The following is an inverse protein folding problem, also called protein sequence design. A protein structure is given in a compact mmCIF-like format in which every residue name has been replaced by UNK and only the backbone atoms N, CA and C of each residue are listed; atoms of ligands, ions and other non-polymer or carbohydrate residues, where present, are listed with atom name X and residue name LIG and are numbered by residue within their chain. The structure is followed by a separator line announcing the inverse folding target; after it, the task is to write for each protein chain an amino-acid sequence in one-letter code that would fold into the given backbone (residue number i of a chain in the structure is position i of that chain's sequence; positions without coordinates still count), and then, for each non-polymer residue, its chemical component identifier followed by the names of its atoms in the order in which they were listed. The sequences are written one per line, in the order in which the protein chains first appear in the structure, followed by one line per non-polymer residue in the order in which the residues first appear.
data_IF_438305663429
#
_entry.id   IF_438305663429
#
_cell.length_a   1.000
_cell.length_b   1.000
_cell.length_c   1.000
_cell.angle_alpha   90.00
_cell.angle_beta   90.00
_cell.angle_gamma   90.00
#
_symmetry.space_group_name_H-M   'P 1'
#
loop_
_entity.id
_entity.type
_entity.pdbx_description
1 polymer ?
#
# COMPACT_ATOMS: atom_id res chain seq x y z
N UNK A 1 20.80 -36.66 -37.80
CA UNK A 1 21.33 -35.62 -37.17
C UNK A 1 19.92 -35.38 -35.93
N UNK A 2 20.66 -35.74 -34.97
CA UNK A 2 19.67 -35.51 -33.75
C UNK A 2 19.20 -34.05 -33.28
N UNK A 3 18.19 -33.81 -33.68
CA UNK A 3 17.30 -32.94 -32.73
C UNK A 3 17.77 -32.17 -30.96
N UNK A 4 18.27 -31.01 -30.55
CA UNK A 4 18.87 -30.53 -29.61
C UNK A 4 17.84 -29.15 -29.13
N UNK A 5 16.63 -29.86 -28.87
CA UNK A 5 15.77 -29.28 -28.22
C UNK A 5 16.42 -28.66 -26.76
N UNK A 6 17.07 -26.80 -26.90
CA UNK A 6 17.31 -26.80 -25.52
C UNK A 6 15.86 -26.10 -24.76
N UNK A 7 15.75 -27.26 -23.89
CA UNK A 7 14.31 -27.48 -22.99
C UNK A 7 15.06 -26.91 -21.96
N UNK A 8 15.15 -25.00 -22.16
CA UNK A 8 14.90 -24.10 -21.28
C UNK A 8 14.12 -24.02 -19.85
N UNK A 9 14.06 -25.16 -19.03
CA UNK A 9 13.10 -25.47 -18.02
C UNK A 9 13.78 -24.34 -16.98
N UNK A 10 12.92 -23.02 -17.31
CA UNK A 10 13.18 -21.82 -16.25
C UNK A 10 12.98 -22.28 -15.02
N UNK A 11 14.41 -22.29 -14.19
CA UNK A 11 13.84 -22.63 -12.57
C UNK A 11 13.01 -21.25 -12.57
N UNK A 12 11.59 -21.86 -11.78
CA UNK A 12 10.53 -21.29 -11.03
C UNK A 12 11.24 -20.71 -9.48
N UNK A 13 11.55 -19.89 -9.07
CA UNK A 13 11.65 -19.49 -7.59
C UNK A 13 10.72 -18.51 -7.57
N UNK A 14 9.78 -19.15 -7.10
CA UNK A 14 8.22 -18.59 -6.65
C UNK A 14 8.61 -17.94 -5.29
N UNK A 15 9.47 -16.65 -5.45
CA UNK A 15 9.27 -15.83 -3.76
C UNK A 15 7.79 -15.73 -3.38
N UNK A 16 7.73 -17.00 -2.86
CA UNK A 16 6.32 -16.66 -1.85
C UNK A 16 5.77 -15.74 -0.92
N UNK A 17 7.09 -14.98 -0.54
CA UNK A 17 6.83 -13.90 0.12
C UNK A 17 6.15 -12.64 -0.05
N UNK A 18 5.55 -12.44 0.93
CA UNK A 18 4.35 -11.16 0.38
C UNK A 18 5.22 -9.71 0.94
N UNK A 19 4.87 -8.51 0.59
CA UNK A 19 5.21 -7.13 0.65
C UNK A 19 5.93 -6.91 1.80
N UNK A 20 5.44 -8.00 2.90
CA UNK A 20 6.42 -7.77 4.09
C UNK A 20 7.67 -7.74 3.89
N UNK A 21 8.16 -9.09 3.71
CA UNK A 21 9.46 -9.52 3.08
C UNK A 21 10.31 -8.43 2.22
N UNK A 22 10.02 -7.71 1.39
CA UNK A 22 10.37 -6.90 0.23
C UNK A 22 10.50 -5.43 1.39
N UNK A 23 9.38 -4.81 1.85
CA UNK A 23 10.08 -3.73 2.63
C UNK A 23 11.01 -4.30 3.38
N UNK A 24 10.91 -5.18 4.71
CA UNK A 24 11.86 -5.19 5.46
C UNK A 24 13.43 -5.60 5.23
N UNK A 25 14.05 -5.99 3.64
CA UNK A 25 15.19 -6.40 2.64
C UNK A 25 15.47 -5.03 2.46
N UNK A 26 14.13 -4.32 2.30
CA UNK A 26 14.89 -3.10 1.74
C UNK A 26 15.14 -2.32 2.72
N UNK A 27 14.42 -2.06 3.95
CA UNK A 27 15.03 -1.14 5.02
C UNK A 27 16.32 -1.60 5.63
N UNK A 28 16.85 -3.66 5.27
CA UNK A 28 17.61 -3.96 6.11
C UNK A 28 19.10 -3.97 5.36
N UNK A 29 19.11 -4.07 3.94
CA UNK A 29 19.55 -3.35 3.26
C UNK A 29 20.22 -2.16 2.38
N UNK A 30 19.16 -1.00 3.14
CA UNK A 30 19.63 0.11 2.87
C UNK A 30 20.72 1.49 1.92
N UNK A 31 22.14 0.83 3.05
CA UNK A 31 22.92 1.27 2.63
C UNK A 31 23.63 0.81 1.20
N UNK A 32 23.27 -0.47 1.07
CA UNK A 32 23.81 -1.07 -0.14
C UNK A 32 23.37 -1.01 -1.34
N UNK A 33 22.22 -0.88 -0.84
CA UNK A 33 20.91 -0.59 -2.19
C UNK A 33 20.85 0.80 -2.60
N UNK A 34 21.49 1.73 -1.81
CA UNK A 34 21.49 3.25 -2.03
C UNK A 34 23.03 3.53 -3.05
N UNK A 35 24.16 2.34 -2.48
CA UNK A 35 25.33 2.46 -3.56
C UNK A 35 25.58 1.58 -4.73
N UNK A 36 24.38 0.91 -4.93
CA UNK A 36 24.41 0.49 -6.24
C UNK A 36 23.54 0.73 -7.61
N UNK A 37 24.54 1.16 -8.39
CA UNK A 37 24.45 2.04 -9.75
C UNK A 37 23.49 1.35 -10.73
N UNK A 38 23.97 -0.52 -10.49
CA UNK A 38 23.86 -1.78 -11.46
C UNK A 38 22.70 -1.93 -10.73
N UNK A 39 21.03 -2.21 -11.83
CA UNK A 39 20.06 -3.23 -11.60
C UNK A 39 20.27 -4.56 -11.56
N UNK A 40 21.29 -5.13 -11.98
CA UNK A 40 21.85 -6.61 -11.79
C UNK A 40 22.19 -6.65 -10.48
N UNK A 41 22.77 -6.49 -9.72
CA UNK A 41 23.46 -6.17 -8.69
C UNK A 41 22.52 -6.11 -7.49
N UNK A 42 21.70 -4.93 -7.85
CA UNK A 42 20.63 -4.62 -6.77
C UNK A 42 19.49 -6.07 -6.70
N UNK A 43 19.28 -6.94 -8.10
CA UNK A 43 18.93 -8.02 -7.75
C UNK A 43 19.10 -9.38 -7.05
N UNK A 44 20.92 -9.40 -7.32
CA UNK A 44 21.44 -9.99 -6.56
C UNK A 44 21.40 -9.89 -4.74
N UNK A 45 21.25 -8.74 -4.68
CA UNK A 45 21.58 -7.93 -3.06
C UNK A 45 19.99 -8.48 -2.72
N UNK A 46 18.98 -8.41 -3.36
CA UNK A 46 17.48 -8.98 -2.67
C UNK A 46 17.56 -10.03 -2.73
N UNK A 47 18.35 -10.79 -3.58
CA UNK A 47 18.01 -12.56 -3.48
C UNK A 47 17.21 -13.22 -4.58
N UNK A 48 16.94 -12.02 -5.75
CA UNK A 48 15.31 -12.04 -6.39
C UNK A 48 15.93 -12.48 -7.48
N UNK A 49 15.79 -13.18 -8.23
CA UNK A 49 15.95 -13.85 -9.68
C UNK A 49 15.12 -12.81 -10.58
N UNK A 50 15.82 -11.99 -11.74
CA UNK A 50 15.35 -11.37 -13.13
C UNK A 50 14.44 -12.21 -13.67
N UNK A 51 13.23 -12.25 -13.44
CA UNK A 51 12.68 -13.20 -14.22
C UNK A 51 11.75 -12.62 -15.78
N UNK A 52 11.34 -12.63 -16.33
CA UNK A 52 11.10 -12.33 -17.78
C UNK A 52 9.02 -12.34 -18.14
N UNK A 53 8.95 -12.91 -17.00
CA UNK A 53 7.15 -13.61 -17.20
C UNK A 53 6.28 -12.98 -15.94
N UNK A 54 5.48 -12.49 -16.56
CA UNK A 54 4.28 -11.45 -16.15
C UNK A 54 4.49 -10.20 -15.40
N UNK A 55 4.04 -9.38 -16.44
CA UNK A 55 4.49 -7.77 -15.65
C UNK A 55 3.57 -7.12 -14.35
N UNK A 56 3.04 -8.47 -14.14
CA UNK A 56 1.40 -7.91 -12.82
C UNK A 56 1.60 -8.66 -11.87
N UNK A 57 2.91 -9.44 -11.72
CA UNK A 57 3.45 -10.19 -10.14
C UNK A 57 3.86 -9.09 -9.53
N UNK A 58 3.55 -8.82 -7.87
CA UNK A 58 3.98 -7.89 -7.17
C UNK A 58 5.92 -8.00 -7.09
N UNK A 59 6.44 -9.01 -7.36
CA UNK A 59 8.12 -9.09 -7.28
C UNK A 59 8.41 -8.19 -8.91
N UNK A 60 7.72 -8.70 -10.19
CA UNK A 60 7.68 -7.31 -11.18
C UNK A 60 7.70 -5.97 -10.44
N UNK A 61 6.59 -5.68 -9.96
CA UNK A 61 6.42 -4.24 -9.90
C UNK A 61 7.05 -3.73 -8.55
N UNK A 62 8.03 -4.34 -7.76
CA UNK A 62 8.89 -4.18 -6.46
C UNK A 62 10.08 -4.05 -7.08
N UNK A 63 10.78 -4.66 -8.34
CA UNK A 63 11.70 -4.56 -8.80
C UNK A 63 11.51 -3.18 -9.77
N UNK A 64 10.50 -3.21 -10.25
CA UNK A 64 10.38 -1.65 -11.06
C UNK A 64 10.34 -0.41 -10.28
N UNK A 65 9.78 -0.47 -9.24
CA UNK A 65 9.56 0.47 -8.23
C UNK A 65 11.06 1.05 -7.56
N UNK A 66 11.59 0.16 -7.32
CA UNK A 66 13.18 -0.14 -6.85
C UNK A 66 14.21 0.85 -8.23
N UNK A 67 14.23 -0.48 -9.38
CA UNK A 67 15.25 0.74 -10.59
C UNK A 67 14.59 2.07 -10.39
N UNK A 68 13.61 2.51 -10.69
CA UNK A 68 13.12 3.98 -10.85
C UNK A 68 13.51 4.53 -9.65
N UNK A 69 14.18 3.96 -8.46
CA UNK A 69 14.65 4.35 -7.03
C UNK A 69 16.55 5.17 -7.72
N UNK A 70 16.69 3.75 -8.17
CA UNK A 70 18.00 4.01 -8.40
C UNK A 70 18.26 5.01 -9.92
N UNK A 71 17.50 4.97 -10.37
CA UNK A 71 17.81 6.26 -11.63
C UNK A 71 17.20 7.31 -10.99
N UNK A 72 16.40 7.54 -10.19
CA UNK A 72 16.48 9.17 -9.86
C UNK A 72 17.35 9.56 -8.56
N UNK A 73 18.43 10.48 -9.64
CA UNK A 73 19.32 10.90 -8.69
C UNK A 73 18.62 11.95 -7.74
N UNK A 74 18.06 12.02 -6.98
CA UNK A 74 17.50 13.42 -6.03
C UNK A 74 17.23 13.44 -4.83
N UNK A 75 18.04 14.38 -4.11
CA UNK A 75 18.17 14.33 -2.69
C UNK A 75 16.94 14.99 -2.00
N UNK A 76 15.62 14.69 -3.09
CA UNK A 76 13.99 15.30 -2.55
C UNK A 76 12.94 14.66 -2.84
N UNK A 77 13.33 12.89 -2.17
CA UNK A 77 12.08 12.14 -2.54
C UNK A 77 10.79 12.63 -1.66
N UNK A 78 10.55 13.06 -0.36
CA UNK A 78 9.62 13.57 0.51
C UNK A 78 8.73 14.44 -0.22
N UNK A 79 9.95 15.36 -1.19
CA UNK A 79 8.56 16.55 -1.75
C UNK A 79 8.32 16.15 -3.21
N UNK A 80 9.09 15.41 -3.94
CA UNK A 80 8.51 14.42 -5.36
C UNK A 80 7.42 13.60 -4.90
N UNK A 81 7.21 13.10 -4.15
CA UNK A 81 6.69 11.64 -3.56
C UNK A 81 5.28 12.00 -2.82
N UNK A 82 5.14 12.80 -1.80
CA UNK A 82 4.44 13.43 -0.88
C UNK A 82 4.09 14.62 -0.80
N UNK A 83 4.87 15.94 -1.47
CA UNK A 83 4.73 17.07 -1.51
C UNK A 83 5.12 17.74 -0.03
N UNK A 84 5.72 16.96 0.87
CA UNK A 84 6.17 17.65 2.14
C UNK A 84 7.70 17.61 2.19
N UNK A 85 8.04 18.14 2.98
CA UNK A 85 9.21 18.66 3.23
C UNK A 85 9.90 17.61 4.42
N UNK A 86 11.48 17.64 4.30
CA UNK A 86 11.60 16.87 5.38
C UNK A 86 11.47 17.41 6.81
N UNK A 87 11.28 16.52 7.67
CA UNK A 87 10.76 17.27 8.86
C UNK A 87 9.95 17.70 8.91
N UNK A 88 8.89 17.69 8.47
CA UNK A 88 7.36 18.06 8.29
C UNK A 88 6.63 17.21 9.41
N UNK A 89 5.73 17.50 10.82
CA UNK A 89 5.46 16.37 11.93
C UNK A 89 4.23 16.20 11.31
N UNK A 90 3.69 16.64 10.33
CA UNK A 90 2.64 15.41 9.50
C UNK A 90 2.66 14.55 9.11
N UNK A 91 4.25 14.37 8.98
CA UNK A 91 4.71 12.75 8.20
C UNK A 91 4.80 11.58 9.27
N UNK A 92 3.89 11.38 9.54
CA UNK A 92 3.68 10.09 10.22
C UNK A 92 3.16 9.47 9.79
N UNK A 93 3.74 7.97 9.61
CA UNK A 93 3.34 6.65 8.59
C UNK A 93 1.89 6.57 8.72
N UNK A 94 0.90 6.80 9.63
CA UNK A 94 -0.19 6.99 9.37
C UNK A 94 -0.63 7.62 8.25
N UNK A 95 -0.43 9.52 7.95
CA UNK A 95 -0.33 10.05 7.32
C UNK A 95 -0.19 10.03 5.82
N UNK A 96 1.14 8.71 5.76
CA UNK A 96 1.42 8.31 4.64
C UNK A 96 0.58 6.99 3.85
N UNK A 97 0.04 6.21 4.96
CA UNK A 97 -0.38 5.00 4.19
C UNK A 97 -2.13 5.93 4.50
N UNK A 98 -2.66 6.89 4.87
CA UNK A 98 -3.42 7.35 3.96
C UNK A 98 -3.82 8.27 2.98
N UNK A 99 -2.66 8.64 2.77
CA UNK A 99 -2.10 9.13 1.23
C UNK A 99 -2.08 8.35 0.24
N UNK A 100 -1.79 7.46 0.40
CA UNK A 100 -1.52 6.18 -0.44
C UNK A 100 -2.74 5.96 -0.82
N UNK A 101 -3.79 5.31 0.08
CA UNK A 101 -4.96 5.06 -0.08
C UNK A 101 -5.49 6.07 -0.40
N UNK A 102 -5.72 7.16 -0.31
CA UNK A 102 -6.56 8.50 -1.00
C UNK A 102 -6.06 8.37 -2.70
N UNK A 103 -4.80 7.84 -3.02
CA UNK A 103 -4.65 8.35 -4.24
C UNK A 103 -5.30 6.47 -4.97
N UNK A 104 -5.15 5.70 -4.59
CA UNK A 104 -5.85 4.72 -4.50
C UNK A 104 -7.69 5.00 -4.95
N UNK A 105 -8.20 5.20 -4.00
CA UNK A 105 -9.49 5.58 -3.90
C UNK A 105 -10.15 7.22 -4.73
N UNK A 106 -9.12 7.68 -5.17
CA UNK A 106 -9.65 9.23 -6.24
C UNK A 106 -9.38 8.18 -7.46
N UNK A 107 -8.28 7.69 -7.94
CA UNK A 107 -8.48 6.97 -8.71
C UNK A 107 -9.51 5.98 -9.23
N UNK A 108 -9.96 5.58 -8.62
CA UNK A 108 -11.11 4.48 -8.24
C UNK A 108 -12.55 5.18 -8.81
N UNK A 109 -11.92 6.22 -8.23
CA UNK A 109 -13.59 7.02 -8.40
C UNK A 109 -13.61 7.66 -9.94
N UNK A 110 -12.36 7.97 -10.70
CA UNK A 110 -12.23 8.55 -11.60
C UNK A 110 -12.25 7.52 -13.03
N UNK A 111 -12.12 6.15 -12.70
CA UNK A 111 -12.20 5.09 -13.75
C UNK A 111 -13.32 4.21 -13.15
N UNK A 112 -14.49 4.52 -12.71
CA UNK A 112 -15.31 3.49 -12.05
C UNK A 112 -16.16 2.59 -13.04
N UNK A 113 -15.88 2.74 -14.64
CA UNK A 113 -16.20 2.29 -15.49
C UNK A 113 -14.88 1.09 -15.81
N UNK A 114 -13.81 1.30 -15.43
CA UNK A 114 -12.93 0.24 -15.74
C UNK A 114 -12.79 -0.88 -14.88
N UNK A 115 -12.81 -2.00 -15.75
CA UNK A 115 -12.74 -3.47 -14.96
C UNK A 115 -11.42 -4.03 -15.14
N UNK A 116 -10.46 -3.30 -16.12
CA UNK A 116 -9.52 -3.76 -16.46
C UNK A 116 -8.42 -4.22 -15.34
N UNK A 117 -7.62 -5.58 -15.19
CA UNK A 117 -6.56 -5.33 -14.00
C UNK A 117 -5.45 -5.11 -13.97
N UNK A 118 -4.79 -4.83 -15.66
CA UNK A 118 -3.62 -4.39 -15.82
C UNK A 118 -3.57 -2.93 -15.36
N UNK A 119 -4.67 -1.79 -15.87
CA UNK A 119 -5.06 -0.56 -15.18
C UNK A 119 -5.11 -0.34 -13.49
N UNK A 120 -5.70 -1.30 -13.09
CA UNK A 120 -5.53 -1.24 -11.40
C UNK A 120 -3.95 -1.60 -11.13
N UNK A 121 -3.57 -2.64 -11.33
CA UNK A 121 -2.20 -2.82 -11.51
C UNK A 121 -1.09 -1.63 -11.56
N UNK A 122 -1.50 -1.11 -12.43
CA UNK A 122 -0.37 0.58 -13.04
C UNK A 122 -0.91 1.22 -11.84
N UNK A 123 -2.00 1.49 -11.24
CA UNK A 123 -2.72 2.21 -9.90
C UNK A 123 -1.42 1.90 -9.22
N UNK A 124 -1.49 0.48 -8.70
CA UNK A 124 -0.93 0.17 -7.33
C UNK A 124 0.47 0.55 -7.59
N UNK A 125 1.42 0.03 -8.88
CA UNK A 125 2.69 0.34 -8.94
C UNK A 125 2.63 1.90 -8.48
N UNK A 126 2.11 2.82 -9.17
CA UNK A 126 2.53 4.12 -9.17
C UNK A 126 2.27 4.50 -7.20
N UNK A 127 1.70 3.97 -6.89
CA UNK A 127 1.88 3.34 -4.99
C UNK A 127 2.90 3.39 -4.41
N UNK A 128 3.25 1.79 -5.48
CA UNK A 128 5.03 1.20 -4.94
C UNK A 128 5.73 2.20 -4.89
N UNK A 129 5.75 3.19 -6.26
CA UNK A 129 6.63 3.69 -6.89
C UNK A 129 6.90 5.05 -5.40
N UNK A 130 6.07 5.20 -4.80
CA UNK A 130 6.12 6.06 -3.86
C UNK A 130 6.27 5.15 -2.32
N UNK A 131 6.30 3.97 -1.65
CA UNK A 131 6.56 3.31 -0.38
C UNK A 131 7.37 3.32 -0.80
N UNK A 132 8.13 2.68 -1.94
CA UNK A 132 9.46 1.73 -2.04
C UNK A 132 10.44 2.74 -1.43
N UNK A 133 10.86 4.01 -2.56
CA UNK A 133 11.47 5.20 -1.66
C UNK A 133 11.64 5.48 -0.38
N UNK A 134 10.44 6.03 -0.15
CA UNK A 134 9.74 5.85 1.09
C UNK A 134 10.47 4.74 2.36
N UNK A 135 10.61 4.17 1.92
CA UNK A 135 11.03 2.83 3.40
C UNK A 135 12.73 2.45 3.15
N UNK A 136 13.10 2.93 1.91
CA UNK A 136 14.37 2.93 1.61
C UNK A 136 15.33 4.17 2.16
N UNK A 137 14.53 5.20 1.94
CA UNK A 137 15.59 6.53 2.74
C UNK A 137 14.76 6.65 4.33
N UNK A 138 14.33 5.02 4.76
CA UNK A 138 14.31 5.70 6.40
C UNK A 138 12.94 6.70 7.04
N UNK A 139 12.08 6.81 6.08
CA UNK A 139 10.90 7.84 6.27
C UNK A 139 9.77 6.94 6.24
N UNK A 140 9.55 5.97 5.75
CA UNK A 140 8.23 5.28 6.28
C UNK A 140 8.83 3.58 6.25
N UNK A 141 7.92 3.68 7.71
CA UNK A 141 8.35 2.17 8.84
C UNK A 141 7.83 0.96 7.20
N UNK A 142 8.75 -0.08 7.40
CA UNK A 142 8.29 -1.24 6.84
C UNK A 142 6.76 -1.93 6.57
N UNK A 143 6.41 -2.03 7.71
CA UNK A 143 5.40 -2.34 8.70
C UNK A 143 4.17 -1.85 7.89
N UNK A 144 4.01 -0.42 7.97
CA UNK A 144 3.33 0.85 7.48
C UNK A 144 3.38 0.91 5.80
N UNK A 145 4.31 0.70 5.04
CA UNK A 145 4.35 0.34 3.52
C UNK A 145 3.48 -1.00 3.40
N UNK A 146 4.22 -2.04 4.25
CA UNK A 146 3.21 -3.43 4.01
C UNK A 146 1.65 -2.90 3.99
N UNK A 147 1.56 -2.65 4.66
CA UNK A 147 -0.39 -2.06 5.42
C UNK A 147 -0.58 -1.31 3.96
N UNK A 148 -0.18 -0.07 3.86
CA UNK A 148 -0.37 0.29 2.90
C UNK A 148 -0.93 -0.12 1.45
N UNK A 149 0.06 -1.42 0.81
CA UNK A 149 0.23 -1.73 -0.61
C UNK A 149 -1.02 -2.71 -0.32
N UNK A 150 -0.73 -3.50 0.97
CA UNK A 150 -2.07 -4.55 0.71
C UNK A 150 -3.42 -3.88 0.84
N UNK A 151 -3.48 -2.57 1.50
CA UNK A 151 -4.57 -2.20 1.70
C UNK A 151 -5.21 -1.48 0.22
N UNK A 152 -4.07 -0.87 -0.53
CA UNK A 152 -4.31 -0.51 -1.78
C UNK A 152 -5.04 -1.48 -2.96
N UNK A 153 -4.15 -2.68 -2.68
CA UNK A 153 -4.13 -3.50 -3.81
C UNK A 153 -5.62 -4.47 -3.23
N UNK A 154 -6.24 -4.48 -1.66
CA UNK A 154 -6.93 -4.94 -1.64
C UNK A 154 -8.47 -4.48 -2.31
N UNK A 155 -8.59 -2.33 -2.36
CA UNK A 155 -9.39 -1.37 -2.83
C UNK A 155 -9.54 -1.67 -4.38
N UNK A 156 -8.28 -1.98 -4.78
CA UNK A 156 -8.25 -2.37 -6.03
C UNK A 156 -9.05 -3.63 -6.79
N UNK A 157 -8.67 -4.72 -5.87
CA UNK A 157 -8.97 -6.11 -6.34
C UNK A 157 -8.19 -6.60 -7.18
N UNK A 158 -6.89 -6.30 -6.94
CA UNK A 158 -5.47 -6.90 -7.51
C UNK A 158 -5.19 -7.86 -6.34
N UNK A 159 -4.85 -9.32 -6.53
CA UNK A 159 -4.22 -10.41 -6.36
C UNK A 159 -2.73 -9.91 -5.85
N UNK A 160 -2.06 -9.63 -4.38
CA UNK A 160 -0.77 -9.42 -4.68
C UNK A 160 -0.01 -10.79 -3.94
N UNK A 161 -0.50 -11.76 -3.96
CA UNK A 161 -0.49 -13.09 -2.44
C UNK A 161 -1.24 -13.17 -1.63
N UNK A 162 -0.33 -13.78 -0.51
CA UNK A 162 -0.84 -14.41 0.85
C UNK A 162 -0.37 -13.68 1.72
N UNK A 163 -1.70 -13.21 2.36
CA UNK A 163 -1.30 -12.42 3.85
C UNK A 163 -1.92 -13.11 4.46
N UNK A 164 -1.16 -13.25 5.97
CA UNK A 164 -2.27 -13.93 7.06
C UNK A 164 -3.02 -13.04 7.83
N UNK A 165 -4.22 -13.06 7.84
CA UNK A 165 -5.26 -12.50 8.34
C UNK A 165 -5.07 -11.63 9.56
N UNK A 166 -4.24 -12.65 10.79
CA UNK A 166 -4.19 -12.29 12.17
C UNK A 166 -2.80 -11.09 11.96
N UNK A 167 -2.12 -10.65 10.85
CA UNK A 167 -1.19 -9.76 10.79
C UNK A 167 -1.72 -8.45 10.56
N UNK A 168 -3.05 -8.21 10.20
CA UNK A 168 -3.73 -7.12 9.44
C UNK A 168 -4.80 -6.32 10.44
N UNK A 169 -4.40 -5.52 11.07
CA UNK A 169 -5.67 -4.91 11.70
C UNK A 169 -6.49 -4.64 11.00
N UNK A 170 -7.83 -4.38 11.65
CA UNK A 170 -8.87 -3.88 10.61
C UNK A 170 -9.03 -2.17 10.31
N UNK A 171 -9.23 -2.01 9.09
CA UNK A 171 -9.47 -0.68 9.05
C UNK A 171 -10.55 0.10 7.99
N UNK A 172 -10.92 1.34 8.78
CA UNK A 172 -12.13 1.96 7.80
C UNK A 172 -11.08 3.37 7.02
N UNK A 173 -11.86 3.51 5.74
CA UNK A 173 -11.24 4.74 4.99
C UNK A 173 -12.82 5.71 5.22
N UNK A 174 -12.48 7.05 5.72
CA UNK A 174 -13.55 8.12 5.95
C UNK A 174 -12.83 8.49 4.84
N UNK A 175 -14.05 9.14 3.79
CA UNK A 175 -13.93 10.13 2.94
C UNK A 175 -14.31 11.34 2.95
N UNK A 176 -14.67 12.71 2.07
CA UNK A 176 -15.41 13.75 2.19
C UNK A 176 -15.24 14.62 3.38
N UNK A 177 -14.46 14.26 4.27
CA UNK A 177 -14.60 14.87 5.56
C UNK A 177 -13.83 16.09 5.43
N UNK A 178 -14.27 17.55 6.05
CA UNK A 178 -13.26 18.45 6.02
C UNK A 178 -11.94 18.61 5.65
N UNK A 179 -11.34 19.55 4.84
CA UNK A 179 -9.49 19.67 4.56
C UNK A 179 -8.96 20.17 5.43
N UNK A 180 -9.66 20.85 6.83
CA UNK A 180 -8.87 21.12 7.76
C UNK A 180 -8.60 20.30 8.82
N UNK A 181 -9.65 18.70 8.93
CA UNK A 181 -9.82 17.91 9.78
C UNK A 181 -8.76 17.38 10.19
N UNK A 182 -8.34 17.36 11.43
CA UNK A 182 -7.39 16.91 11.67
C UNK A 182 -7.52 15.11 12.19
N UNK A 183 -6.36 14.67 12.65
CA UNK A 183 -6.11 13.33 13.27
C UNK A 183 -7.42 12.98 15.07
N UNK A 184 -6.97 14.03 15.97
CA UNK A 184 -8.38 14.60 16.39
C UNK A 184 -9.22 14.67 15.91
N UNK A 185 -9.80 14.71 15.45
CA UNK A 185 -11.17 15.49 15.08
C UNK A 185 -12.00 14.28 14.47
N UNK A 186 -11.28 12.75 14.00
CA UNK A 186 -11.28 11.99 13.60
C UNK A 186 -11.43 10.75 15.10
N UNK A 187 -10.60 11.31 15.60
CA UNK A 187 -10.46 10.47 16.81
C UNK A 187 -11.71 10.69 17.45
N UNK A 188 -12.01 12.34 18.04
CA UNK A 188 -13.01 12.52 18.89
C UNK A 188 -14.54 12.08 18.30
N UNK A 189 -14.75 11.80 16.82
CA UNK A 189 -15.75 10.92 16.41
C UNK A 189 -16.49 9.54 16.09
N UNK A 190 -14.90 9.16 16.30
CA UNK A 190 -14.94 7.23 16.35
C UNK A 190 -14.79 6.34 17.45
N UNK A 191 -13.63 7.41 18.86
CA UNK A 191 -13.61 6.81 19.92
C UNK A 191 -14.42 6.00 20.64
N UNK A 192 -15.85 6.42 20.33
CA UNK A 192 -17.02 5.65 21.15
C UNK A 192 -17.21 4.01 20.63
N UNK A 193 -16.97 3.85 19.26
CA UNK A 193 -17.01 2.58 18.52
C UNK A 193 -15.97 1.51 18.97
N UNK A 194 -14.73 1.93 19.95
CA UNK A 194 -13.69 1.58 20.26
C UNK A 194 -12.47 1.84 20.07
N UNK A 195 -11.51 1.02 20.82
CA UNK A 195 -9.86 1.85 21.16
C UNK A 195 -9.44 1.97 19.79
N UNK A 196 -9.15 3.49 19.18
CA UNK A 196 -8.43 3.64 17.70
C UNK A 196 -6.86 3.08 18.08
N UNK A 197 -6.30 2.10 17.29
CA UNK A 197 -4.88 1.68 17.56
C UNK A 197 -3.64 2.78 16.66
N UNK A 198 -4.26 3.25 15.51
CA UNK A 198 -3.72 4.44 14.90
C UNK A 198 -4.76 5.07 14.05
N UNK A 199 -4.63 6.24 13.63
CA UNK A 199 -4.92 7.08 12.74
C UNK A 199 -3.94 8.27 11.53
N UNK A 200 -4.71 8.44 10.65
CA UNK A 200 -3.94 9.05 9.17
C UNK A 200 -5.07 9.79 8.83
N UNK A 201 -4.19 10.99 9.03
CA UNK A 201 -4.99 11.99 7.57
C UNK A 201 -4.33 12.54 6.39
N UNK A 202 -4.81 12.49 5.41
CA UNK A 202 -4.18 12.79 4.42
C UNK A 202 -3.20 13.64 4.12
N UNK A 203 -2.09 14.13 3.75
CA UNK A 203 -1.01 15.44 4.27
C UNK A 203 -1.66 16.64 3.10
N UNK A 204 -2.09 16.27 2.24
CA UNK A 204 -2.62 17.48 1.17
C UNK A 204 -3.46 18.03 1.30
N UNK A 205 -4.42 17.63 2.53
CA UNK A 205 -5.89 18.30 3.15
C UNK A 205 -6.74 17.66 1.44
N UNK A 206 -6.83 16.24 1.48
CA UNK A 206 -7.38 16.00 0.85
C UNK A 206 -9.40 15.77 1.08
N UNK A 207 -9.50 15.77 2.72
CA UNK A 207 -10.93 15.49 2.85
C UNK A 207 -10.65 14.10 3.11
N UNK A 208 -9.88 13.28 3.62
CA UNK A 208 -9.41 11.67 3.56
C UNK A 208 -8.27 11.56 4.76
N UNK A 209 -9.22 10.03 5.54
CA UNK A 209 -8.39 9.80 6.73
C UNK A 209 -9.43 8.23 6.95
N UNK A 210 -8.00 7.80 7.33
CA UNK A 210 -7.97 6.20 7.77
C UNK A 210 -7.41 5.67 9.55
N UNK A 211 -8.56 5.13 9.52
CA UNK A 211 -8.52 4.75 11.21
C UNK A 211 -8.37 3.22 11.32
N UNK A 212 -7.61 2.76 12.01
CA UNK A 212 -7.30 1.56 12.33
C UNK A 212 -8.01 0.89 13.77
N UNK A 213 -8.31 0.50 14.45
CA UNK A 213 -9.41 0.20 15.36
C UNK A 213 -8.38 -1.39 15.88
N UNK A 214 -8.29 -1.61 17.53
CA UNK A 214 -7.71 -2.80 17.88
C UNK A 214 -8.19 -3.86 17.63
N UNK A 215 -9.23 -3.55 17.35
CA UNK A 215 -10.16 -5.06 17.18
C UNK A 215 -11.06 -4.89 15.97
N UNK A 216 -11.71 -5.87 15.47
CA UNK A 216 -12.70 -5.83 14.55
C UNK A 216 -14.24 -5.37 14.61
N UNK A 217 -14.47 -5.49 16.22
CA UNK A 217 -15.57 -4.88 16.45
C UNK A 217 -15.94 -3.34 16.51
N UNK A 218 -14.43 -3.03 16.76
CA UNK A 218 -14.93 -1.33 16.39
C UNK A 218 -14.74 -1.04 15.17
N UNK A 219 -14.52 -1.46 13.97
CA UNK A 219 -14.28 -1.54 12.64
C UNK A 219 -16.25 -1.97 12.05
N UNK A 220 -16.42 -2.66 12.57
CA UNK A 220 -18.28 -3.17 12.74
C UNK A 220 -19.21 -2.26 13.53
N UNK A 221 -18.79 -1.91 14.13
CA UNK A 221 -19.52 -0.68 14.82
C UNK A 221 -19.92 0.19 13.90
N UNK A 222 -18.78 0.75 13.63
CA UNK A 222 -18.70 2.18 12.89
C UNK A 222 -19.52 2.09 11.41
N UNK A 223 -19.72 0.99 11.06
CA UNK A 223 -19.98 0.18 9.72
C UNK A 223 -21.69 0.05 10.01
N UNK A 224 -21.95 -0.64 10.98
CA UNK A 224 -23.36 -0.74 11.84
C UNK A 224 -24.32 1.02 12.14
N UNK A 225 -23.34 1.99 12.22
CA UNK A 225 -23.44 3.06 12.45
C UNK A 225 -24.10 3.84 11.32
N UNK A 226 -22.72 3.68 10.13
CA UNK A 226 -22.48 4.31 9.32
C UNK A 226 -23.65 3.75 8.24
N UNK A 227 -24.52 2.56 8.27
CA UNK A 227 -25.72 1.70 7.85
C UNK A 227 -26.96 2.83 7.49
N UNK A 228 -26.81 2.62 9.31
CA UNK A 228 -28.10 3.06 10.04
C UNK A 228 -28.39 4.77 10.21
N UNK A 229 -27.38 5.18 10.48
CA UNK A 229 -27.20 6.67 10.50
C UNK A 229 -25.85 7.63 9.67
N UNK A 230 -25.60 8.77 10.23
CA UNK A 230 -24.29 9.34 8.87
C UNK A 230 -23.56 9.49 10.60
N UNK A 231 -22.05 8.88 9.63
CA UNK A 231 -20.99 8.92 10.77
C UNK A 231 -20.31 10.86 10.35
N UNK A 232 -20.41 11.33 11.32
CA UNK A 232 -20.35 12.68 10.96
C UNK A 232 -18.78 13.38 12.09
N UNK A 233 -17.46 13.66 11.64
CA UNK A 233 -16.45 14.35 11.29
C UNK A 233 -16.84 15.86 11.43
N UNK A 234 -16.31 16.44 12.49
CA UNK A 234 -16.25 18.12 12.39
C UNK A 234 -18.00 18.06 12.14
N UNK A 235 -18.46 18.62 11.43
CA UNK A 235 -19.33 19.59 10.80
C UNK A 235 -20.17 18.38 9.61
N UNK A 236 -19.26 17.80 8.77
CA UNK A 236 -19.30 16.75 7.86
C UNK A 236 -20.24 15.57 7.81
N UNK A 237 -21.03 14.81 7.24
CA UNK A 237 -21.33 13.47 7.44
C UNK A 237 -19.82 12.71 6.52
N UNK A 238 -19.42 12.14 6.84
CA UNK A 238 -18.24 11.53 6.11
C UNK A 238 -18.94 10.05 5.29
N UNK A 239 -18.06 9.52 4.23
CA UNK A 239 -18.33 8.52 3.61
C UNK A 239 -17.84 7.69 4.27
N UNK A 240 -17.90 6.38 4.91
CA UNK A 240 -17.05 5.57 5.35
C UNK A 240 -17.27 4.40 4.70
N UNK A 241 -15.75 3.56 4.48
CA UNK A 241 -15.84 2.07 3.89
C UNK A 241 -14.61 1.52 4.31
N UNK A 242 -15.05 -0.01 4.66
CA UNK A 242 -14.16 -1.19 5.21
C UNK A 242 -12.99 -1.17 4.04
N UNK A 243 -11.87 -1.31 4.92
CA UNK A 243 -10.58 -2.01 4.07
C UNK A 243 -10.62 -3.41 4.71
N UNK A 244 -11.29 -4.26 3.91
CA UNK A 244 -10.66 -5.49 4.45
C UNK A 244 -9.84 -6.14 3.78
N UNK A 245 -8.58 -7.04 4.01
CA UNK A 245 -8.22 -7.75 3.01
C UNK A 245 -8.87 -8.32 1.93
N UNK A 246 -8.60 -8.76 0.79
CA UNK A 246 -9.09 -9.81 -0.18
C UNK A 246 -9.21 -10.94 0.65
N UNK A 247 -10.24 -11.68 1.08
CA UNK A 247 -10.66 -12.67 1.71
C UNK A 247 -10.20 -13.24 0.61
N UNK A 248 -9.39 -14.67 0.97
CA UNK A 248 -8.98 -15.51 0.18
C UNK A 248 -9.46 -16.38 -0.36
N UNK A 249 -10.42 -16.71 -1.62
CA UNK A 249 -11.03 -17.06 -2.14
C UNK A 249 -10.40 -18.14 -2.40
N UNK A 250 -10.67 -19.27 -2.11
CA UNK A 250 -9.92 -20.69 -2.55
C UNK A 250 -10.09 -20.52 -4.26
N UNK A 251 -8.82 -20.88 -4.66
CA UNK A 251 -8.94 -21.16 -6.55
C UNK A 251 -10.18 -21.71 -7.05
N UNK A 252 -11.48 -21.75 -7.62
CA UNK A 252 -12.48 -22.34 -8.22
C UNK A 252 -12.18 -23.80 -8.92
N UNK A 253 -11.00 -24.13 -9.35
CA UNK A 253 -10.41 -25.04 -9.56
C UNK A 253 -10.10 -26.17 -8.64
N UNK A 254 -10.68 -26.22 -7.18
CA UNK A 254 -10.39 -27.29 -6.78
C UNK A 254 -11.96 -27.31 -6.29
N UNK A 255 -12.79 -27.15 -7.01
CA UNK A 255 -14.25 -27.42 -6.81
C UNK A 255 -14.68 -28.13 -8.11
#
# INVERSE_FOLDING_TARGET
MADQGDDGKGIVLECNEGPAWWFHTIASKNDDIIKTEDPKRLAELLGVALTTEEETSLDAMMIQALNKVVETKKDNWCKVLWDCEKGDERLTAAAMEATALYYVVDWLKRNESLKNLDEKATCLQQILDSLVPSVLHGILDPDAATRATYSGASLLEVNIGKMEESSFPAAIILTGIRKSATSDDIINALEEFGVINEVGVALKGYGFGMVRFTTKDGVNKVWEEYVCSEVVVQDVAANVRKVSLPAWQEPLWYS
#
